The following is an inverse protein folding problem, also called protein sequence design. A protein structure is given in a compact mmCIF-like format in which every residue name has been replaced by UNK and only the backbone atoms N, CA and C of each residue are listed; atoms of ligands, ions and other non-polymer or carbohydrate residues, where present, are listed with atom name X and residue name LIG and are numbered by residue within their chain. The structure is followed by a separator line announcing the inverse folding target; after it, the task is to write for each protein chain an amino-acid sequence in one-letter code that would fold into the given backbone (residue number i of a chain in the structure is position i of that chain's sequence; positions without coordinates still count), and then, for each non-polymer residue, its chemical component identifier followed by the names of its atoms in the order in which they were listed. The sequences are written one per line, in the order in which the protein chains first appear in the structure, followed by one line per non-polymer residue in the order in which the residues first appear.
data_IF_443134766078
#
_entry.id   IF_443134766078
#
_cell.length_a   1.000
_cell.length_b   1.000
_cell.length_c   1.000
_cell.angle_alpha   90.00
_cell.angle_beta   90.00
_cell.angle_gamma   90.00
#
_symmetry.space_group_name_H-M   'P 1'
#
loop_
_entity.id
_entity.type
_entity.pdbx_description
1 polymer ?
#
# COMPACT_ATOMS: atom_id res chain seq x y z
N UNK A 1 12.06 11.83 18.97
CA UNK A 1 10.99 12.55 18.59
C UNK A 1 10.27 12.02 17.41
N UNK A 2 10.00 10.71 17.08
CA UNK A 2 9.52 10.39 15.58
C UNK A 2 7.77 11.39 15.74
N UNK A 3 7.63 12.02 14.49
CA UNK A 3 6.15 12.32 14.19
C UNK A 3 5.85 10.35 13.94
N UNK A 4 4.64 10.74 14.69
CA UNK A 4 3.76 9.30 14.04
C UNK A 4 3.02 9.22 13.01
N UNK A 5 3.59 8.94 12.51
CA UNK A 5 3.07 8.79 10.87
C UNK A 5 2.98 7.28 10.54
N UNK A 6 2.08 6.47 10.09
CA UNK A 6 1.74 5.47 9.61
C UNK A 6 0.83 5.17 7.93
N UNK A 7 1.59 4.28 7.50
CA UNK A 7 0.80 3.94 6.14
C UNK A 7 -0.07 2.58 6.08
N UNK A 8 -1.46 2.32 5.88
CA UNK A 8 -2.21 1.57 5.68
C UNK A 8 -2.98 0.90 4.19
N UNK A 9 -2.55 -0.16 3.56
CA UNK A 9 -3.71 -0.16 2.16
C UNK A 9 -4.47 -1.00 2.90
N UNK A 10 -5.79 -0.79 2.34
CA UNK A 10 -7.37 -0.65 2.64
C UNK A 10 -7.86 -1.50 1.40
N UNK A 11 -8.84 -2.67 1.23
CA UNK A 11 -9.27 -2.80 0.48
C UNK A 11 -10.71 -2.99 0.84
N UNK A 12 -11.42 -1.66 0.17
CA UNK A 12 -12.64 -1.35 0.45
C UNK A 12 -14.05 -2.46 0.06
N UNK A 13 -13.90 -3.17 0.63
CA UNK A 13 -15.15 -4.58 0.20
C UNK A 13 -16.51 -3.85 -0.19
N UNK A 14 -17.09 -2.72 1.60
CA UNK A 14 -18.09 -3.46 1.46
C UNK A 14 -18.30 -1.16 1.38
N UNK A 15 -17.77 -0.40 0.33
CA UNK A 15 -17.79 0.80 0.00
C UNK A 15 -17.93 1.91 1.42
N UNK A 16 -16.83 1.38 2.62
CA UNK A 16 -17.09 1.86 3.41
C UNK A 16 -16.24 3.38 3.83
N UNK A 17 -14.91 3.47 3.04
CA UNK A 17 -13.78 4.19 2.97
C UNK A 17 -13.93 5.27 3.39
N UNK A 18 -15.19 6.16 2.31
CA UNK A 18 -15.54 7.56 2.89
C UNK A 18 -15.62 7.54 4.11
N UNK A 19 -16.73 6.80 4.65
CA UNK A 19 -16.99 6.93 6.56
C UNK A 19 -15.26 6.75 7.30
N UNK A 20 -15.27 5.87 6.80
CA UNK A 20 -13.56 5.62 7.84
C UNK A 20 -12.59 7.00 7.29
N UNK A 21 -12.49 7.66 6.42
CA UNK A 21 -11.81 8.58 6.11
C UNK A 21 -12.29 9.67 6.77
N UNK A 22 -13.52 10.04 7.15
CA UNK A 22 -14.21 11.51 7.84
C UNK A 22 -13.68 11.15 9.41
N UNK A 23 -14.02 10.06 10.22
CA UNK A 23 -13.25 9.49 11.60
C UNK A 23 -12.07 10.12 11.42
N UNK A 24 -11.04 9.18 10.68
CA UNK A 24 -9.72 9.78 10.35
C UNK A 24 -9.08 11.14 10.37
N UNK A 25 -9.94 11.90 9.47
CA UNK A 25 -9.56 13.19 9.08
C UNK A 25 -9.43 13.90 10.45
N UNK A 26 -11.01 13.85 11.02
CA UNK A 26 -10.78 14.42 12.65
C UNK A 26 -9.71 14.44 13.73
N UNK A 27 -9.31 13.70 13.36
CA UNK A 27 -7.71 12.96 14.47
C UNK A 27 -6.32 13.13 13.72
N UNK A 28 -6.38 12.95 12.60
CA UNK A 28 -5.47 12.77 11.70
C UNK A 28 -5.11 13.83 10.74
N UNK A 29 -3.75 14.18 9.51
CA UNK A 29 -3.95 14.16 8.62
C UNK A 29 -3.65 13.22 7.21
N UNK A 30 -4.73 13.25 7.10
CA UNK A 30 -5.01 11.68 6.14
C UNK A 30 -4.57 12.17 4.64
N UNK A 31 -3.45 11.35 4.28
CA UNK A 31 -3.67 11.05 2.66
C UNK A 31 -3.72 10.26 1.98
N UNK A 32 -4.59 10.04 1.14
CA UNK A 32 -4.93 8.52 0.08
C UNK A 32 -4.63 8.74 -1.05
N UNK A 33 -4.93 7.28 -1.62
CA UNK A 33 -4.50 7.33 -3.09
C UNK A 33 -5.69 6.16 -3.33
N UNK A 34 -6.17 6.00 -4.02
CA UNK A 34 -7.34 5.31 -4.62
C UNK A 34 -6.54 4.45 -6.04
N UNK A 35 -7.29 3.49 -6.71
CA UNK A 35 -6.95 2.56 -7.65
C UNK A 35 -5.42 1.85 -7.73
N UNK A 36 -5.92 1.67 -6.28
CA UNK A 36 -4.14 0.76 -5.89
C UNK A 36 -4.41 -0.84 -5.51
N UNK A 37 -3.03 -0.95 -6.21
CA UNK A 37 -2.77 -3.15 -6.33
C UNK A 37 -1.85 -3.33 -5.40
N UNK A 38 -2.38 -4.26 -4.49
CA UNK A 38 -1.13 -4.76 -3.56
C UNK A 38 -0.49 -6.43 -4.21
N UNK A 39 0.25 -6.27 -4.80
CA UNK A 39 1.22 -7.56 -5.20
C UNK A 39 2.04 -8.18 -3.95
N UNK A 40 1.75 -9.68 -3.87
CA UNK A 40 2.79 -10.15 -2.99
C UNK A 40 3.28 -11.12 -3.20
N UNK A 41 5.03 -11.12 -3.45
CA UNK A 41 5.53 -12.14 -4.12
C UNK A 41 6.54 -13.28 -3.17
N UNK A 42 6.00 -14.26 -3.08
CA UNK A 42 6.97 -15.11 -2.45
C UNK A 42 8.22 -15.58 -3.29
N UNK A 43 9.30 -16.14 -1.96
CA UNK A 43 10.62 -16.75 -2.71
C UNK A 43 11.21 -16.17 -3.80
N UNK A 44 10.71 -14.28 -3.44
CA UNK A 44 11.22 -13.03 -4.11
C UNK A 44 12.58 -13.56 -5.04
N UNK A 45 12.64 -13.45 -6.46
CA UNK A 45 13.54 -13.04 -7.54
C UNK A 45 13.48 -11.42 -7.56
N UNK A 46 15.03 -11.37 -8.12
CA UNK A 46 14.93 -9.68 -8.51
C UNK A 46 14.11 -9.92 -9.87
N UNK A 47 13.88 -10.73 -10.67
CA UNK A 47 13.33 -11.00 -12.13
C UNK A 47 11.21 -11.12 -11.62
N UNK A 48 11.29 -11.42 -10.74
CA UNK A 48 9.60 -11.73 -10.49
C UNK A 48 9.55 -10.21 -10.09
N UNK A 49 10.00 -9.39 -9.09
CA UNK A 49 9.96 -8.16 -8.48
C UNK A 49 9.97 -7.13 -9.93
N UNK A 50 11.02 -7.05 -10.04
CA UNK A 50 10.91 -5.87 -11.79
C UNK A 50 9.19 -6.22 -12.41
N UNK A 51 9.17 -7.43 -12.80
CA UNK A 51 7.83 -7.71 -13.86
C UNK A 51 6.84 -6.79 -12.65
N UNK A 52 6.69 -7.19 -11.70
CA UNK A 52 5.50 -6.16 -10.93
C UNK A 52 5.96 -4.99 -10.57
N UNK A 53 6.60 -4.52 -10.58
CA UNK A 53 7.29 -2.64 -10.80
C UNK A 53 7.39 -2.31 -12.70
N UNK A 54 7.03 -3.09 -13.35
CA UNK A 54 6.89 -2.65 -14.54
C UNK A 54 5.19 -2.03 -14.52
N UNK A 55 4.37 -2.96 -13.77
CA UNK A 55 2.79 -3.09 -14.12
C UNK A 55 2.18 -1.48 -13.58
N UNK A 56 3.38 -0.47 -13.06
CA UNK A 56 2.48 1.09 -12.90
C UNK A 56 3.38 1.74 -11.67
N UNK A 57 2.62 2.65 -11.58
CA UNK A 57 3.71 3.59 -10.63
C UNK A 57 4.23 2.73 -9.37
N UNK A 58 4.84 2.45 -8.55
CA UNK A 58 5.70 2.01 -6.99
C UNK A 58 5.23 2.93 -6.42
N UNK A 59 4.33 2.60 -5.40
CA UNK A 59 4.14 3.33 -4.12
C UNK A 59 4.40 3.33 -2.95
N UNK A 60 4.86 1.80 -2.88
CA UNK A 60 5.44 1.40 -1.61
C UNK A 60 6.24 -0.05 -2.41
N UNK A 61 6.80 -0.25 -1.07
CA UNK A 61 7.72 -1.53 -1.50
C UNK A 61 8.31 -1.75 -0.14
N UNK A 62 7.78 -3.08 0.32
CA UNK A 62 8.68 -3.94 1.38
C UNK A 62 8.87 -5.15 1.24
N UNK A 63 10.42 -5.50 1.64
CA UNK A 63 11.03 -6.83 1.63
C UNK A 63 11.30 -7.19 2.76
N UNK A 64 11.15 -8.42 2.97
CA UNK A 64 11.13 -9.52 3.92
C UNK A 64 12.28 -10.47 3.19
N UNK A 65 13.05 -11.56 3.95
CA UNK A 65 14.00 -12.42 4.11
C UNK A 65 13.29 -13.29 2.56
N UNK A 66 12.10 -13.48 2.42
CA UNK A 66 11.74 -14.53 1.46
C UNK A 66 10.34 -13.94 0.64
N UNK A 67 9.79 -12.59 1.11
CA UNK A 67 8.35 -12.26 0.60
C UNK A 67 8.98 -10.44 0.28
N UNK A 68 8.34 -10.47 -1.18
CA UNK A 68 8.37 -8.90 -1.32
C UNK A 68 6.40 -8.69 -1.41
N UNK A 69 6.06 -7.29 -1.21
CA UNK A 69 5.40 -6.82 -1.73
C UNK A 69 5.46 -5.30 -1.56
N UNK A 70 4.71 -4.91 -3.12
CA UNK A 70 4.77 -4.07 -3.98
C UNK A 70 3.46 -3.52 -3.53
N UNK A 71 2.97 -2.06 -3.04
CA UNK A 71 1.35 -1.66 -3.67
C UNK A 71 1.98 -0.54 -5.23
N UNK A 72 1.15 -0.35 -6.20
CA UNK A 72 1.25 -0.19 -7.43
C UNK A 72 0.20 0.61 -7.81
N UNK A 73 0.02 1.61 -8.20
CA UNK A 73 -0.74 2.85 -8.52
C UNK A 73 -1.19 2.48 -10.31
#
# INVERSE_FOLDING_TARGET
NSALSFSVCIEDKFNNFKQLLIELESKYNVHYVENVSLYTIRHASKEAVSKIEQKGKVLLKQATKGTVQVVIQ
#
